data_IF_227249972252
#
_entry.id   IF_227249972252
#
_cell.length_a   1.000
_cell.length_b   1.000
_cell.length_c   1.000
_cell.angle_alpha   90.00
_cell.angle_beta   90.00
_cell.angle_gamma   90.00
#
_symmetry.space_group_name_H-M   'P 1'
#
loop_
_entity.id
_entity.type
_entity.pdbx_description
1 polymer ?
#
# COMPACT_ATOMS: atom_id res chain seq x y z
N UNK A 1 1.72 6.17 3.40
CA UNK A 1 1.04 6.03 5.09
C UNK A 1 -0.23 6.47 5.15
N UNK A 2 -0.73 7.45 5.02
CA UNK A 2 -2.46 7.96 4.79
C UNK A 2 -3.52 6.84 4.97
N UNK A 3 -3.59 6.23 3.82
CA UNK A 3 -4.38 5.16 3.45
C UNK A 3 -4.22 3.94 4.23
N UNK A 4 -3.08 3.65 4.86
CA UNK A 4 -2.67 2.78 5.73
C UNK A 4 -3.30 2.96 6.71
N UNK A 5 -3.11 3.90 7.68
CA UNK A 5 -3.69 4.34 8.76
C UNK A 5 -4.86 4.33 8.86
N UNK A 6 -6.07 5.02 7.51
CA UNK A 6 -7.09 4.78 7.88
C UNK A 6 -7.72 4.10 7.61
N UNK A 7 -7.71 2.90 7.41
CA UNK A 7 -7.82 1.08 6.97
C UNK A 7 -7.53 0.73 8.16
N UNK A 8 -6.11 0.68 8.63
CA UNK A 8 -5.81 0.06 10.10
C UNK A 8 -6.56 0.95 11.49
N UNK A 9 -6.85 1.79 11.03
CA UNK A 9 -7.74 2.83 12.25
C UNK A 9 -8.91 1.97 12.52
N UNK A 10 -9.64 1.82 12.25
CA UNK A 10 -10.77 0.69 11.71
C UNK A 10 -10.80 -1.04 12.27
N UNK A 11 -9.51 -1.25 12.66
CA UNK A 11 -8.45 -1.90 13.29
C UNK A 11 -8.37 -2.24 14.19
N UNK A 12 -7.41 -1.33 14.56
CA UNK A 12 -6.56 -1.20 15.93
C UNK A 12 -6.96 0.23 16.22
N UNK A 13 -7.65 1.12 15.99
CA UNK A 13 -8.02 2.51 16.82
C UNK A 13 -6.63 3.15 16.49
N UNK A 14 -6.62 4.16 17.47
CA UNK A 14 -5.34 4.92 17.61
C UNK A 14 -4.01 4.20 17.87
N UNK A 15 -3.79 2.88 18.05
CA UNK A 15 -2.72 2.23 17.86
C UNK A 15 -1.50 2.54 16.48
N UNK A 16 -2.44 2.44 15.37
CA UNK A 16 -2.50 2.85 14.09
C UNK A 16 -0.87 3.90 13.81
N UNK A 17 -1.26 4.91 15.29
CA UNK A 17 -0.01 6.02 15.02
C UNK A 17 1.11 5.50 15.44
N UNK A 18 1.40 4.42 15.89
CA UNK A 18 2.75 3.77 16.38
C UNK A 18 3.00 3.37 14.59
N UNK A 19 2.44 3.19 13.96
CA UNK A 19 3.09 1.94 12.63
C UNK A 19 3.77 3.47 11.99
N UNK A 20 5.11 3.19 11.05
CA UNK A 20 5.50 3.87 10.30
C UNK A 20 5.71 3.60 8.78
N UNK A 21 4.12 3.05 8.58
CA UNK A 21 4.10 2.47 7.05
C UNK A 21 4.44 3.50 5.70
N UNK A 22 5.25 3.01 5.04
CA UNK A 22 5.57 4.08 3.90
C UNK A 22 6.00 3.30 2.28
N UNK A 23 5.92 3.94 1.53
CA UNK A 23 6.11 3.39 0.34
C UNK A 23 6.35 4.48 -0.93
N UNK A 24 7.56 3.76 -1.64
CA UNK A 24 7.44 4.76 -2.48
C UNK A 24 8.12 3.38 -3.95
N UNK A 25 8.85 4.81 -4.64
CA UNK A 25 9.63 3.84 -6.59
C UNK A 25 10.80 4.05 -6.46
N UNK A 26 11.61 3.03 -6.19
CA UNK A 26 12.88 2.87 -6.36
C UNK A 26 13.69 2.12 -7.76
N UNK A 27 14.24 2.87 -8.30
CA UNK A 27 14.89 1.99 -9.61
C UNK A 27 13.71 1.67 -10.50
N UNK A 28 12.19 2.51 -10.46
CA UNK A 28 11.40 1.56 -11.36
C UNK A 28 10.35 0.38 -10.30
N UNK A 29 10.99 0.13 -9.60
CA UNK A 29 10.42 -0.71 -8.09
C UNK A 29 9.61 -0.53 -7.53
N UNK A 30 8.42 -0.38 -7.27
CA UNK A 30 7.60 -0.01 -6.00
C UNK A 30 7.88 -0.90 -4.77
N UNK A 31 8.72 -0.12 -3.80
CA UNK A 31 8.56 -1.02 -2.00
C UNK A 31 7.81 0.01 -1.36
N UNK A 32 7.48 -1.52 -0.44
CA UNK A 32 6.40 -0.67 0.16
C UNK A 32 6.97 -1.28 1.78
N UNK A 33 6.80 -0.54 3.01
CA UNK A 33 7.15 -0.55 4.37
C UNK A 33 6.56 -0.85 4.84
N UNK A 34 6.16 -1.96 5.36
CA UNK A 34 4.58 -2.58 6.55
C UNK A 34 5.04 -2.95 7.55
N UNK A 35 4.11 -2.42 8.57
CA UNK A 35 4.57 -2.65 10.20
C UNK A 35 4.48 -4.27 10.62
N UNK A 36 5.58 -4.71 11.29
CA UNK A 36 5.77 -6.53 10.93
C UNK A 36 4.95 -7.14 11.81
N UNK A 37 3.26 -6.76 12.19
CA UNK A 37 1.79 -7.09 12.90
C UNK A 37 1.79 -8.43 11.48
N UNK A 38 1.05 -9.19 11.86
CA UNK A 38 0.16 -9.85 10.80
C UNK A 38 -1.10 -9.31 10.38
N UNK A 39 -1.66 -9.02 11.60
CA UNK A 39 -2.87 -7.62 11.43
C UNK A 39 -2.72 -6.82 10.10
N UNK A 40 -1.56 -6.14 10.89
CA UNK A 40 -0.93 -4.62 9.54
C UNK A 40 -0.73 -5.31 8.24
N UNK A 41 0.08 -6.35 7.96
CA UNK A 41 -0.11 -6.93 7.10
C UNK A 41 -1.30 -7.16 5.75
N UNK A 42 -2.50 -7.91 6.86
CA UNK A 42 -3.83 -8.26 6.65
C UNK A 42 -4.38 -6.77 5.90
N UNK A 43 -4.64 -6.40 6.90
CA UNK A 43 -5.10 -4.39 6.05
C UNK A 43 -4.65 -4.07 5.15
N UNK A 44 -3.18 -4.00 4.96
CA UNK A 44 -2.51 -3.41 3.91
C UNK A 44 -2.62 -4.78 2.80
N UNK A 45 -2.98 -5.75 2.78
CA UNK A 45 -2.93 -6.48 1.48
C UNK A 45 -4.45 -6.52 1.21
N UNK A 46 -5.17 -6.72 1.99
CA UNK A 46 -6.89 -6.98 1.83
C UNK A 46 -7.17 -5.14 1.38
N UNK A 47 -6.87 -4.42 1.73
CA UNK A 47 -7.34 -2.97 1.89
C UNK A 47 -6.89 -2.08 0.76
N UNK A 48 -5.44 -2.55 0.23
CA UNK A 48 -4.81 -1.56 -0.50
C UNK A 48 -4.27 -2.39 -1.52
N UNK A 49 -2.87 -3.56 -0.91
CA UNK A 49 -2.31 -4.02 -2.19
C UNK A 49 -3.26 -4.81 -3.09
N UNK A 50 -4.49 -5.89 -2.85
CA UNK A 50 -4.25 -6.34 -3.46
C UNK A 50 -5.21 -5.81 -4.85
N UNK A 51 -5.84 -4.66 -4.74
CA UNK A 51 -6.74 -3.20 -5.53
C UNK A 51 -5.69 -3.04 -6.49
N UNK A 52 -4.60 -2.36 -5.58
CA UNK A 52 -3.69 -1.77 -6.48
C UNK A 52 -2.20 -2.67 -7.88
N UNK A 53 -2.52 -3.87 -7.04
CA UNK A 53 -2.09 -4.74 -7.98
C UNK A 53 -2.55 -5.70 -8.97
N UNK A 54 -3.91 -5.45 -8.91
CA UNK A 54 -4.99 -6.24 -9.59
C UNK A 54 -4.90 -5.32 -10.48
N UNK A 55 -4.73 -5.93 -12.11
CA UNK A 55 -4.64 -4.99 -13.73
C UNK A 55 -5.73 -4.75 -14.20
N UNK A 56 -7.29 -5.43 -13.31
CA UNK A 56 -8.60 -5.21 -13.59
C UNK A 56 -9.33 -3.62 -13.15
N UNK A 57 -8.47 -3.82 -12.19
CA UNK A 57 -8.86 -2.53 -10.89
C UNK A 57 -8.83 -0.93 -12.01
N UNK A 58 -9.84 -0.55 -11.47
CA UNK A 58 -10.05 0.94 -12.34
C UNK A 58 -10.70 2.11 -11.32
N UNK A 59 -10.68 3.16 -11.52
CA UNK A 59 -10.26 4.23 -13.03
C UNK A 59 -8.62 3.69 -13.48
N UNK A 60 -7.73 3.29 -12.17
CA UNK A 60 -6.62 3.09 -12.30
C UNK A 60 -5.70 2.17 -11.33
N UNK A 61 -4.60 1.49 -11.27
CA UNK A 61 -3.76 1.01 -10.36
C UNK A 61 -2.31 0.65 -10.92
N UNK A 62 -1.17 0.22 -9.93
CA UNK A 62 0.08 0.34 -10.38
C UNK A 62 0.57 -1.11 -11.27
N UNK A 63 0.11 -1.46 -11.92
CA UNK A 63 0.11 -2.71 -12.98
C UNK A 63 0.01 -1.67 -14.23
N UNK A 64 -0.70 -1.03 -14.80
CA UNK A 64 -1.14 0.11 -15.97
C UNK A 64 0.10 0.92 -15.69
N UNK A 65 0.52 1.44 -14.64
CA UNK A 65 1.68 2.59 -14.19
C UNK A 65 3.10 1.50 -14.76
N UNK A 66 3.30 0.42 -13.94
CA UNK A 66 4.71 -0.46 -14.44
C UNK A 66 5.45 -0.25 -15.09
N UNK A 67 5.11 0.32 -16.76
CA UNK A 67 5.70 0.15 -17.27
C UNK A 67 6.23 2.16 -17.92
N UNK A 68 5.34 2.52 -16.96
CA UNK A 68 5.98 4.13 -17.30
C UNK A 68 6.60 4.33 -16.32
N UNK A 69 6.91 3.60 -15.19
CA UNK A 69 7.97 3.83 -13.50
C UNK A 69 9.46 4.70 -14.09
N UNK A 70 10.22 4.61 -15.02
CA UNK A 70 10.97 4.64 -15.35
C UNK A 70 11.47 6.00 -16.37
N UNK A 71 9.92 6.43 -17.35
CA UNK A 71 10.30 7.57 -17.57
C UNK A 71 10.84 9.11 -16.91
N UNK A 72 11.23 9.66 -17.76
CA UNK A 72 11.75 10.90 -17.21
C UNK A 72 10.84 12.32 -17.85
#
# INVERSE_FOLDING_TARGET
AVIFHQISFQSVGLSTLQSRACAGLVRGTFVLLLPGSPGACKDAWDGILRHQLDSRYRPCNFVELMPRLMER
#
